data_IF_563334743917
#
_entry.id   IF_563334743917
#
_cell.length_a   1.000
_cell.length_b   1.000
_cell.length_c   1.000
_cell.angle_alpha   90.00
_cell.angle_beta   90.00
_cell.angle_gamma   90.00
#
_symmetry.space_group_name_H-M   'P 1'
#
loop_
_entity.id
_entity.type
_entity.pdbx_description
1 polymer ?
#
# COMPACT_ATOMS: atom_id res chain seq x y z
N UNK A 1 -29.77 -6.34 4.09
CA UNK A 1 -28.74 -6.01 3.13
C UNK A 1 -27.09 -5.41 4.43
N UNK A 2 -26.48 -6.05 4.06
CA UNK A 2 -25.09 -6.17 4.75
C UNK A 2 -23.99 -5.15 4.29
N UNK A 3 -23.67 -4.31 4.67
CA UNK A 3 -22.53 -3.39 3.85
C UNK A 3 -21.55 -4.08 4.84
N UNK A 4 -20.58 -4.54 3.69
CA UNK A 4 -18.99 -4.66 3.84
C UNK A 4 -18.09 -3.15 4.46
N UNK A 5 -17.41 -3.54 5.00
CA UNK A 5 -15.95 -2.72 4.82
C UNK A 5 -14.73 -3.03 4.86
N UNK A 6 -13.86 -2.69 4.76
CA UNK A 6 -12.25 -2.81 4.95
C UNK A 6 -11.59 -1.99 5.07
N UNK A 7 -10.23 -2.17 5.43
CA UNK A 7 -9.11 -1.22 6.17
C UNK A 7 -7.85 -1.95 5.91
N UNK A 8 -7.03 -1.03 5.63
CA UNK A 8 -5.28 -1.34 5.81
C UNK A 8 -4.22 -1.23 7.08
N UNK A 9 -4.16 -1.85 7.54
CA UNK A 9 -3.93 -1.78 9.01
C UNK A 9 -2.35 -2.94 9.06
N UNK A 10 -1.43 -2.18 9.53
CA UNK A 10 -0.16 -2.92 10.22
C UNK A 10 -1.18 -4.34 10.57
N UNK A 11 0.16 -5.58 10.25
CA UNK A 11 -0.18 -6.73 11.40
C UNK A 11 0.41 -6.27 12.68
N UNK A 12 -0.56 -7.35 13.08
CA UNK A 12 -0.76 -7.04 14.77
C UNK A 12 -1.20 -8.56 15.35
N UNK A 13 -1.25 -8.27 16.54
CA UNK A 13 -1.84 -9.95 16.95
C UNK A 13 -3.27 -9.70 17.10
N UNK A 14 -3.90 -10.71 16.63
CA UNK A 14 -5.24 -10.39 16.22
C UNK A 14 -5.74 -11.93 17.04
N UNK A 15 -7.02 -11.16 17.71
CA UNK A 15 -8.17 -12.30 18.61
C UNK A 15 -9.47 -12.50 17.91
N UNK A 16 -10.01 -13.61 18.44
CA UNK A 16 -11.24 -13.77 17.59
C UNK A 16 -12.01 -13.14 18.70
N UNK A 17 -13.38 -12.37 18.47
CA UNK A 17 -13.86 -11.92 19.22
C UNK A 17 -15.37 -12.55 18.58
N UNK A 18 -16.50 -12.00 19.31
CA UNK A 18 -17.90 -12.76 19.22
C UNK A 18 -17.65 -14.05 18.86
N UNK A 19 -18.69 -14.69 17.74
CA UNK A 19 -18.46 -16.03 17.30
C UNK A 19 -17.57 -16.57 16.43
N UNK A 20 -16.74 -15.55 16.96
CA UNK A 20 -15.41 -16.03 16.24
C UNK A 20 -14.35 -17.10 17.02
N UNK A 21 -13.99 -18.05 16.93
CA UNK A 21 -13.15 -18.85 17.21
C UNK A 21 -11.73 -18.92 17.67
N UNK A 22 -11.10 -18.06 16.36
CA UNK A 22 -10.02 -17.90 15.91
C UNK A 22 -9.93 -16.64 15.03
N UNK A 23 -8.96 -15.68 14.89
CA UNK A 23 -8.51 -14.87 14.11
C UNK A 23 -7.20 -15.31 13.54
N UNK A 24 -6.56 -14.91 12.31
CA UNK A 24 -5.70 -15.40 11.90
C UNK A 24 -5.55 -14.34 10.50
N UNK A 25 -3.56 -14.04 10.45
CA UNK A 25 -3.17 -13.48 9.28
C UNK A 25 -3.20 -14.74 7.98
N UNK A 26 -4.11 -14.58 7.08
CA UNK A 26 -3.62 -15.24 5.86
C UNK A 26 -3.15 -14.04 4.47
N UNK A 27 -1.83 -14.75 4.10
CA UNK A 27 -1.75 -14.35 2.34
C UNK A 27 -2.70 -13.93 1.45
N UNK A 28 -2.83 -13.29 0.63
CA UNK A 28 -3.95 -12.95 -0.43
C UNK A 28 -3.88 -13.91 -1.27
N UNK A 29 -3.22 -14.63 -1.73
CA UNK A 29 -3.00 -15.70 -2.60
C UNK A 29 -3.28 -16.97 -1.43
N UNK A 30 -3.35 -17.10 -0.73
CA UNK A 30 -3.68 -18.57 0.09
C UNK A 30 -4.19 -18.60 1.27
N UNK A 31 -5.65 -17.77 0.73
CA UNK A 31 -7.07 -17.66 1.58
C UNK A 31 -7.72 -19.10 1.47
N UNK A 32 -8.25 -19.22 2.64
CA UNK A 32 -8.72 -21.35 2.55
C UNK A 32 -10.63 -20.43 2.57
N UNK A 33 -11.28 -21.65 1.72
CA UNK A 33 -12.62 -21.34 1.44
C UNK A 33 -13.76 -20.81 2.58
N UNK A 34 -14.19 -19.47 2.10
CA UNK A 34 -14.68 -18.90 3.38
C UNK A 34 -16.27 -18.91 3.41
N UNK A 35 -17.09 -18.80 3.97
CA UNK A 35 -18.17 -18.91 4.67
C UNK A 35 -19.55 -18.39 3.73
N UNK A 36 -20.54 -18.97 3.42
CA UNK A 36 -21.57 -18.31 2.27
C UNK A 36 -21.06 -17.36 1.32
N UNK A 37 -21.41 -16.37 0.70
CA UNK A 37 -20.89 -15.04 0.09
C UNK A 37 -19.86 -14.54 0.44
N UNK A 38 -18.80 -14.85 1.53
CA UNK A 38 -17.41 -14.02 1.77
C UNK A 38 -16.90 -14.51 0.98
N UNK A 39 -16.68 -15.12 0.00
CA UNK A 39 -15.15 -14.99 -1.06
C UNK A 39 -15.73 -13.80 -2.28
N UNK A 40 -16.86 -14.37 -2.06
CA UNK A 40 -17.39 -12.88 -3.29
C UNK A 40 -17.16 -11.58 -2.73
N UNK A 41 -17.11 -10.99 -1.38
CA UNK A 41 -17.10 -9.97 -0.75
C UNK A 41 -15.73 -9.16 -0.73
N UNK A 42 -14.95 -10.65 -0.63
CA UNK A 42 -13.50 -10.37 -0.69
C UNK A 42 -12.67 -9.80 -1.97
N UNK A 43 -13.01 -10.34 -2.79
CA UNK A 43 -12.93 -10.14 -4.34
C UNK A 43 -13.73 -8.96 -4.58
N UNK A 44 -14.66 -8.43 -4.46
CA UNK A 44 -15.31 -7.16 -4.80
C UNK A 44 -14.07 -6.09 -3.71
N UNK A 45 -14.31 -6.07 -2.54
CA UNK A 45 -13.40 -5.24 -1.88
C UNK A 45 -11.12 -5.23 -2.35
N UNK A 46 -10.82 -6.78 -2.77
CA UNK A 46 -9.83 -6.19 -3.74
C UNK A 46 -9.69 -5.86 -4.69
N UNK A 47 -10.70 -5.62 -5.39
CA UNK A 47 -10.92 -5.48 -6.35
C UNK A 47 -10.98 -3.38 -6.76
N UNK A 48 -11.94 -3.10 -5.48
CA UNK A 48 -12.20 -1.87 -5.12
C UNK A 48 -10.55 -1.13 -4.40
N UNK A 49 -10.22 -1.81 -3.75
CA UNK A 49 -8.70 -1.59 -2.88
C UNK A 49 -7.63 -1.56 -4.29
N UNK A 50 -7.56 -2.21 -5.73
CA UNK A 50 -6.62 -2.23 -6.93
C UNK A 50 -6.99 -0.60 -7.53
N UNK A 51 -8.75 -0.84 -8.13
CA UNK A 51 -9.04 0.47 -8.65
C UNK A 51 -8.79 1.89 -7.67
N UNK A 52 -8.72 1.94 -6.76
CA UNK A 52 -8.39 3.46 -5.35
C UNK A 52 -7.11 3.04 -5.66
N UNK A 53 -6.28 2.46 -5.69
CA UNK A 53 -4.15 3.31 -5.72
C UNK A 53 -4.20 3.77 -6.48
N UNK A 54 -5.12 3.71 -7.86
CA UNK A 54 -4.81 4.59 -8.69
C UNK A 54 -5.11 5.72 -8.88
N UNK A 55 -6.04 6.01 -7.97
CA UNK A 55 -6.30 7.73 -7.76
C UNK A 55 -6.09 8.49 -6.14
N UNK A 56 -5.68 7.00 -5.42
CA UNK A 56 -5.22 7.73 -3.82
C UNK A 56 -3.81 7.25 -3.64
N UNK A 57 -3.22 7.87 -3.05
CA UNK A 57 -1.78 7.08 -2.76
C UNK A 57 -2.28 6.22 -1.41
N UNK A 58 -2.90 5.19 -1.48
CA UNK A 58 -3.46 4.55 -0.64
C UNK A 58 -2.49 3.58 -0.38
N UNK A 59 -2.22 3.04 1.42
CA UNK A 59 -1.37 2.14 2.03
C UNK A 59 -0.02 2.47 2.58
N UNK A 60 0.16 3.78 2.31
CA UNK A 60 0.99 4.53 2.78
C UNK A 60 1.06 4.55 4.86
N UNK A 61 -0.10 4.24 5.00
CA UNK A 61 -0.04 3.81 6.59
C UNK A 61 0.46 3.10 6.87
N UNK A 62 0.91 1.44 5.94
CA UNK A 62 1.34 0.58 5.81
C UNK A 62 2.71 0.74 5.96
N UNK A 63 2.98 2.03 6.17
CA UNK A 63 4.59 2.15 5.52
C UNK A 63 5.16 2.89 6.81
N UNK A 64 6.22 2.76 7.24
CA UNK A 64 6.98 3.61 8.53
C UNK A 64 6.71 4.84 7.32
N UNK A 65 6.87 6.24 8.97
CA UNK A 65 6.78 7.68 8.32
C UNK A 65 8.03 8.03 7.42
N UNK A 66 9.30 7.00 7.36
CA UNK A 66 10.30 6.97 6.62
C UNK A 66 10.56 5.67 5.74
N UNK A 67 10.85 5.81 4.76
CA UNK A 67 10.89 4.60 3.77
C UNK A 67 11.89 4.57 2.64
N UNK A 68 12.11 3.40 1.77
CA UNK A 68 12.98 3.71 0.80
C UNK A 68 11.68 2.99 -0.32
N UNK A 69 12.46 3.21 -1.33
CA UNK A 69 11.81 2.97 -2.90
C UNK A 69 11.51 1.28 -3.13
N UNK A 70 12.41 0.40 -2.50
CA UNK A 70 12.12 -1.07 -2.59
C UNK A 70 10.74 -1.53 -1.93
N UNK A 71 10.95 -0.80 -0.44
CA UNK A 71 9.58 -0.48 0.52
C UNK A 71 8.38 -0.81 0.14
N UNK A 72 8.46 1.16 -0.91
CA UNK A 72 7.42 0.91 -1.52
C UNK A 72 6.75 0.09 -2.77
N UNK A 73 7.84 -0.34 -3.30
CA UNK A 73 7.57 -1.02 -4.33
C UNK A 73 6.89 -2.31 -4.45
N UNK A 74 7.78 -2.95 -2.97
CA UNK A 74 6.88 -4.27 -2.58
C UNK A 74 5.14 -4.14 -2.16
N UNK A 75 5.13 -3.27 -1.45
CA UNK A 75 3.86 -2.76 -1.14
C UNK A 75 2.46 -2.10 -2.38
N UNK A 76 3.22 -1.98 -3.57
CA UNK A 76 2.22 -1.60 -4.55
C UNK A 76 2.47 -2.85 -5.06
N UNK A 77 2.92 -4.03 -5.63
CA UNK A 77 3.66 -5.08 -5.81
C UNK A 77 2.24 -6.16 -5.11
N UNK A 78 2.76 -6.12 -3.37
CA UNK A 78 1.71 -7.10 -3.21
C UNK A 78 0.33 -6.68 -3.01
N UNK A 79 -0.35 -5.70 -3.18
CA UNK A 79 -1.23 -4.87 -3.56
C UNK A 79 -2.26 -5.33 -4.72
N UNK A 80 -1.51 -4.69 -6.02
CA UNK A 80 -1.98 -4.92 -7.13
C UNK A 80 -1.25 -6.76 -8.06
N UNK A 81 -0.46 -7.53 -7.43
CA UNK A 81 0.00 -8.68 -7.58
C UNK A 81 0.79 -8.49 -8.72
N UNK A 82 1.47 -7.93 -9.19
CA UNK A 82 2.38 -7.71 -10.40
C UNK A 82 3.61 -7.52 -9.77
N UNK A 83 4.73 -7.93 -11.11
CA UNK A 83 5.65 -7.11 -10.76
C UNK A 83 6.38 -5.72 -11.71
N UNK A 84 6.71 -4.89 -11.00
CA UNK A 84 7.34 -3.66 -11.93
C UNK A 84 9.25 -3.43 -12.11
N UNK A 85 9.57 -2.93 -13.05
CA UNK A 85 10.75 -2.47 -13.13
C UNK A 85 11.10 -1.58 -12.05
N UNK A 86 12.51 -1.98 -11.38
CA UNK A 86 12.92 -0.89 -10.52
C UNK A 86 12.76 0.40 -10.79
N UNK A 87 13.24 0.58 -11.73
CA UNK A 87 13.92 2.19 -12.18
C UNK A 87 12.32 2.84 -13.02
N UNK A 88 11.79 1.88 -13.58
CA UNK A 88 10.71 2.66 -14.01
C UNK A 88 9.64 2.85 -12.56
N UNK A 89 9.04 2.01 -12.07
CA UNK A 89 8.53 2.33 -10.81
C UNK A 89 9.25 3.58 -9.60
N UNK A 90 10.55 3.87 -9.83
CA UNK A 90 10.86 4.71 -9.01
C UNK A 90 10.43 6.17 -9.82
N UNK A 91 10.97 6.09 -11.23
CA UNK A 91 10.92 7.28 -11.98
C UNK A 91 9.39 7.21 -12.34
N UNK A 92 8.10 6.56 -12.44
CA UNK A 92 6.74 7.16 -12.33
C UNK A 92 6.27 8.10 -10.78
N UNK A 93 7.14 6.88 -9.38
CA UNK A 93 6.70 7.94 -8.37
C UNK A 93 6.96 8.95 -8.00
N UNK A 94 8.36 9.29 -8.39
CA UNK A 94 8.90 10.51 -8.01
C UNK A 94 8.92 11.88 -8.90
N UNK A 95 7.99 11.53 -10.12
CA UNK A 95 7.20 12.41 -10.75
C UNK A 95 6.02 12.58 -10.18
N UNK A 96 5.41 12.09 -9.68
CA UNK A 96 4.57 12.67 -8.97
C UNK A 96 4.43 13.46 -7.66
N UNK A 97 5.69 13.89 -7.40
CA UNK A 97 6.00 15.03 -6.75
C UNK A 97 4.97 14.43 -5.29
N UNK A 98 4.98 13.85 -4.85
CA UNK A 98 4.28 13.44 -3.32
C UNK A 98 5.29 13.01 -2.34
N UNK A 99 6.79 12.60 -2.58
CA UNK A 99 7.26 11.99 -2.07
C UNK A 99 8.46 13.58 -1.74
N UNK A 100 8.81 13.16 -0.13
CA UNK A 100 9.79 14.25 -0.08
C UNK A 100 11.40 13.40 0.60
N UNK A 101 12.31 13.57 0.18
CA UNK A 101 13.52 13.19 0.30
C UNK A 101 13.88 13.26 1.81
N UNK A 102 14.12 12.49 2.24
CA UNK A 102 14.51 12.41 4.36
C UNK A 102 16.22 12.40 4.35
N UNK A 103 17.05 13.20 4.63
CA UNK A 103 17.93 13.40 5.00
C UNK A 103 17.89 12.82 6.78
N UNK A 104 18.76 11.93 6.54
CA UNK A 104 18.57 11.18 8.16
C UNK A 104 20.46 11.49 8.79
N UNK A 105 20.66 12.36 8.23
CA UNK A 105 22.36 12.80 8.71
C UNK A 105 23.49 11.46 8.28
N UNK A 106 22.67 10.16 7.82
CA UNK A 106 24.18 9.76 7.77
C UNK A 106 24.97 9.80 6.25
N UNK A 107 26.10 9.73 6.48
CA UNK A 107 27.14 10.49 5.40
C UNK A 107 27.07 9.24 4.90
N UNK A 108 26.57 9.58 3.28
CA UNK A 108 26.46 8.48 2.30
C UNK A 108 27.56 8.36 1.20
N UNK A 109 28.08 7.27 2.11
CA UNK A 109 29.74 6.92 1.81
C UNK A 109 29.75 5.89 0.95
N UNK A 110 29.22 6.03 -0.40
CA UNK A 110 29.25 5.01 -2.03
C UNK A 110 27.30 4.55 -2.38
N UNK A 111 27.84 3.53 -2.51
CA UNK A 111 26.10 3.37 -3.06
C UNK A 111 24.98 2.68 -2.04
N UNK A 112 25.91 2.43 -0.93
CA UNK A 112 25.08 1.51 -0.01
C UNK A 112 24.10 1.61 0.87
N UNK A 113 23.60 2.76 0.97
CA UNK A 113 22.96 3.59 1.61
C UNK A 113 21.63 4.06 0.89
N UNK A 114 20.23 2.87 1.00
CA UNK A 114 19.22 3.35 -0.17
C UNK A 114 18.58 4.57 0.69
N UNK A 115 18.27 5.66 -0.58
CA UNK A 115 17.42 6.84 -0.16
C UNK A 115 16.45 6.80 0.38
N UNK A 116 15.84 7.67 1.53
CA UNK A 116 14.56 7.27 2.38
C UNK A 116 13.76 8.28 1.66
N UNK A 117 12.59 8.31 1.63
CA UNK A 117 11.38 8.99 1.44
C UNK A 117 10.30 9.23 3.01
N UNK A 118 9.85 10.47 2.81
CA UNK A 118 8.21 10.63 3.38
C UNK A 118 7.39 11.02 2.49
N UNK A 119 6.47 10.45 2.76
CA UNK A 119 4.61 10.97 2.35
C UNK A 119 4.75 12.18 2.23
N UNK A 120 4.30 13.03 1.38
CA UNK A 120 4.03 14.85 1.68
C UNK A 120 2.34 14.95 1.34
N UNK A 121 1.95 15.29 2.43
CA UNK A 121 0.21 15.46 2.07
C UNK A 121 0.01 16.61 1.49
N UNK A 122 0.52 17.87 2.05
CA UNK A 122 0.35 18.86 0.92
C UNK A 122 0.94 18.79 -0.34
N UNK A 123 1.75 18.60 -0.83
CA UNK A 123 2.16 18.09 -2.29
C UNK A 123 0.91 17.05 -2.95
N UNK A 124 0.18 15.87 -2.23
CA UNK A 124 -0.90 15.75 -2.47
C UNK A 124 -2.07 15.96 -2.96
N UNK A 125 -2.11 16.71 -1.61
CA UNK A 125 -3.84 17.32 -1.42
C UNK A 125 -3.85 18.16 -2.98
N UNK A 126 -2.06 19.09 -3.25
CA UNK A 126 -2.24 19.80 -4.33
C UNK A 126 -2.27 19.20 -6.01
N UNK A 127 -1.74 18.05 -6.03
CA UNK A 127 -2.20 17.16 -6.72
C UNK A 127 -3.53 16.41 -7.36
N UNK A 128 -4.39 16.63 -6.40
CA UNK A 128 -5.28 16.01 -5.69
C UNK A 128 -6.80 16.85 -6.90
N UNK A 129 -6.03 18.68 -6.06
CA UNK A 129 -6.95 19.31 -7.56
C UNK A 129 -6.81 19.54 -8.64
N UNK A 130 -5.50 18.97 -9.15
CA UNK A 130 -4.90 19.22 -10.65
C UNK A 130 -5.48 17.71 -11.18
N UNK A 131 -6.40 16.89 -10.47
CA UNK A 131 -6.71 15.09 -10.87
C UNK A 131 -5.24 14.35 -10.80
N UNK A 132 -5.35 13.43 -9.67
CA UNK A 132 -4.31 12.93 -9.48
C UNK A 132 -4.25 11.20 -10.23
N UNK A 133 -3.62 10.67 -11.15
CA UNK A 133 -3.89 9.28 -11.63
C UNK A 133 -2.49 8.61 -11.36
N UNK A 134 -2.37 7.45 -10.83
CA UNK A 134 -1.32 6.68 -10.92
C UNK A 134 -1.28 5.72 -12.56
N UNK A 135 -0.57 5.48 -12.83
CA UNK A 135 -0.66 4.90 -14.29
C UNK A 135 0.43 3.50 -14.09
N UNK A 136 0.18 2.84 -13.74
CA UNK A 136 0.99 1.66 -14.10
C UNK A 136 1.54 0.41 -15.22
#
# INVERSE_FOLDING_TARGET
MTIAHFALVKKSEVKGADDAAQAKWFPIGNIPPLAFDHDRILRVALKALREKIHFEPVGFELLEQVFTMPQLQDLYESILEVKFDRRNFASKMLKLGILTEVDDGTIRRGTRNPIKYSFNPESYSQMKAKGFRLEF
#
